data_IF_678869881859
#
_entry.id   IF_678869881859
#
_cell.length_a   1.000
_cell.length_b   1.000
_cell.length_c   1.000
_cell.angle_alpha   90.00
_cell.angle_beta   90.00
_cell.angle_gamma   90.00
#
_symmetry.space_group_name_H-M   'P 1'
#
loop_
_entity.id
_entity.type
_entity.pdbx_description
1 polymer ?
#
# COMPACT_ATOMS: atom_id res chain seq x y z
N UNK A 1 14.93 6.47 -10.24
CA UNK A 1 15.86 7.64 -10.83
C UNK A 1 15.25 9.01 -9.93
N UNK A 2 14.25 8.97 -9.49
CA UNK A 2 13.31 10.10 -9.44
C UNK A 2 13.75 10.39 -7.68
N UNK A 3 13.92 9.99 -6.90
CA UNK A 3 14.72 9.39 -5.50
C UNK A 3 16.21 10.66 -5.60
N UNK A 4 16.53 9.93 -6.41
CA UNK A 4 18.03 10.56 -6.44
C UNK A 4 18.26 12.03 -7.26
N UNK A 5 17.48 12.25 -7.97
CA UNK A 5 17.40 13.61 -8.62
C UNK A 5 16.73 14.73 -8.17
N UNK A 6 15.53 14.55 -7.19
CA UNK A 6 14.38 15.45 -7.11
C UNK A 6 15.21 16.35 -6.03
N UNK A 7 15.89 16.46 -5.42
CA UNK A 7 17.09 17.48 -4.74
C UNK A 7 16.32 17.32 -2.83
N UNK A 8 14.79 16.41 -2.71
CA UNK A 8 14.38 16.49 -1.90
C UNK A 8 13.89 15.04 -1.16
N UNK A 9 14.40 14.55 0.06
CA UNK A 9 13.61 13.08 0.46
C UNK A 9 12.19 12.36 0.04
N UNK A 10 12.47 11.22 -0.53
CA UNK A 10 10.70 10.67 -0.76
C UNK A 10 10.36 9.91 0.20
N UNK A 11 9.38 10.05 -0.10
CA UNK A 11 8.23 9.02 1.23
C UNK A 11 7.60 8.12 0.08
N UNK A 12 8.25 6.63 0.58
CA UNK A 12 7.02 6.04 -0.26
C UNK A 12 6.04 5.45 0.51
N UNK A 13 4.62 5.67 0.21
CA UNK A 13 3.36 5.04 0.99
C UNK A 13 2.86 4.41 0.46
N UNK A 14 2.25 2.99 1.04
CA UNK A 14 1.04 2.35 0.26
C UNK A 14 -0.48 2.99 0.83
N UNK A 15 -1.41 2.64 0.71
CA UNK A 15 -3.10 2.89 0.98
C UNK A 15 -3.72 2.49 1.54
N UNK A 16 -3.75 0.82 1.61
CA UNK A 16 -4.45 0.43 2.43
C UNK A 16 -4.07 -1.18 2.79
N UNK A 17 -3.05 -1.75 2.03
CA UNK A 17 -2.88 -3.09 2.06
C UNK A 17 -1.60 -3.64 1.92
N UNK A 18 -1.00 -2.14 2.43
CA UNK A 18 0.51 -2.88 3.22
C UNK A 18 1.86 -2.90 2.22
N UNK A 19 3.06 -3.00 2.97
CA UNK A 19 3.48 -3.09 2.13
C UNK A 19 4.75 -4.31 2.88
N UNK A 20 4.77 -5.35 1.34
CA UNK A 20 6.22 -6.37 2.04
C UNK A 20 7.48 -6.00 2.52
N UNK A 21 7.96 -6.36 2.97
CA UNK A 21 9.64 -6.33 3.17
C UNK A 21 10.28 -5.77 1.77
N UNK A 22 10.17 -7.29 1.23
CA UNK A 22 10.95 -7.74 -0.67
C UNK A 22 10.69 -5.60 -1.46
N UNK A 23 9.45 -5.07 -1.03
CA UNK A 23 8.94 -3.87 -2.05
C UNK A 23 9.85 -2.93 -0.98
N UNK A 24 9.68 -3.16 0.23
CA UNK A 24 10.35 -2.46 1.24
C UNK A 24 12.13 -1.48 0.80
N UNK A 25 12.14 -2.89 0.68
CA UNK A 25 13.90 -3.11 0.75
C UNK A 25 14.14 -2.36 -1.43
N UNK A 26 13.50 -3.32 -2.07
CA UNK A 26 13.98 -2.09 -3.04
C UNK A 26 12.91 -1.09 -3.45
N UNK A 27 12.37 -0.54 -2.76
CA UNK A 27 12.11 0.77 -2.69
C UNK A 27 13.48 2.00 -1.57
N UNK A 28 13.79 1.14 -0.41
CA UNK A 28 15.27 1.87 -0.25
C UNK A 28 16.47 2.04 -1.15
N UNK A 29 16.70 0.91 -1.83
CA UNK A 29 17.25 0.35 -2.45
C UNK A 29 17.45 1.30 -3.96
N UNK A 30 15.99 1.99 -4.35
CA UNK A 30 15.96 3.11 -4.97
C UNK A 30 16.18 4.47 -5.08
N UNK A 31 16.50 4.24 -3.57
CA UNK A 31 16.71 6.08 -2.35
C UNK A 31 15.68 6.52 -2.12
N UNK A 32 14.96 5.87 -1.71
CA UNK A 32 13.65 6.54 -1.05
C UNK A 32 14.18 6.11 0.49
N UNK A 33 13.61 7.32 1.31
CA UNK A 33 13.57 8.41 2.54
C UNK A 33 13.14 7.55 3.91
N UNK A 34 12.01 7.17 3.37
CA UNK A 34 10.84 6.67 4.22
C UNK A 34 9.88 6.06 3.68
N UNK A 35 10.01 4.72 4.66
CA UNK A 35 8.54 3.64 3.84
C UNK A 35 7.11 4.35 4.95
N UNK A 36 6.25 4.51 4.51
CA UNK A 36 4.76 4.84 5.16
C UNK A 36 4.27 3.31 4.63
N UNK A 37 3.69 1.97 5.28
CA UNK A 37 3.30 0.67 5.06
C UNK A 37 1.78 1.25 4.87
N UNK A 38 1.22 1.81 5.59
CA UNK A 38 -0.34 2.17 5.28
C UNK A 38 -1.43 0.78 5.15
N UNK A 39 -0.52 -0.21 6.40
CA UNK A 39 -0.88 -1.68 6.37
C UNK A 39 -2.90 -2.07 6.23
N UNK A 40 -2.95 -3.37 6.06
CA UNK A 40 -4.68 -3.31 6.43
C UNK A 40 -5.18 -3.35 7.36
N UNK A 41 -6.18 -3.49 7.84
CA UNK A 41 -7.13 -3.24 9.33
C UNK A 41 -7.82 -1.87 9.88
N UNK A 42 -7.11 -0.76 8.72
CA UNK A 42 -7.99 0.63 9.11
C UNK A 42 -8.80 0.66 7.57
N UNK A 43 -8.94 1.79 6.64
CA UNK A 43 -9.31 1.85 5.71
C UNK A 43 -9.57 0.76 4.05
N UNK A 44 -10.32 0.06 3.48
CA UNK A 44 -9.65 -0.44 2.84
C UNK A 44 -10.55 0.21 1.68
N UNK A 45 -9.54 0.67 0.40
CA UNK A 45 -9.54 1.22 -1.00
C UNK A 45 -10.09 -0.05 -1.40
N UNK A 46 -10.10 -1.07 -1.67
CA UNK A 46 -10.70 -2.06 -2.49
C UNK A 46 -12.57 -2.10 -1.95
N UNK A 47 -12.90 -2.06 -0.72
CA UNK A 47 -14.39 -1.77 -0.70
C UNK A 47 -14.51 -0.41 -1.34
N UNK A 48 -13.90 0.66 -0.99
CA UNK A 48 -14.54 2.16 -1.36
C UNK A 48 -14.58 2.30 -2.75
N UNK A 49 -13.54 1.51 -3.56
CA UNK A 49 -13.66 1.35 -5.21
C UNK A 49 -14.98 0.74 -5.18
N UNK A 50 -15.33 -0.66 -4.11
CA UNK A 50 -16.29 -1.50 -4.50
C UNK A 50 -17.94 -0.75 -4.72
N UNK A 51 -18.04 0.35 -3.27
CA UNK A 51 -18.65 0.97 -3.25
C UNK A 51 -19.09 2.26 -4.17
N UNK A 52 -17.82 2.46 -5.09
CA UNK A 52 -17.86 3.71 -5.88
C UNK A 52 -18.42 2.86 -7.44
N UNK A 53 -17.98 1.32 -7.42
CA UNK A 53 -18.64 0.73 -8.58
C UNK A 53 -20.05 0.76 -9.26
N UNK A 54 -20.32 0.88 -10.71
CA UNK A 54 -21.56 1.21 -11.38
C UNK A 54 -21.69 0.00 -12.06
N UNK A 55 -21.15 -0.94 -12.08
CA UNK A 55 -21.44 -2.40 -12.27
C UNK A 55 -21.62 -3.22 -10.88
N UNK A 56 -22.82 -3.91 -11.07
CA UNK A 56 -23.11 -4.60 -9.72
C UNK A 56 -21.38 -6.28 -9.63
N UNK A 57 -20.85 -6.67 -10.86
CA UNK A 57 -20.02 -7.37 -11.04
C UNK A 57 -18.63 -7.53 -10.52
N UNK A 58 -18.75 -5.80 -11.03
CA UNK A 58 -17.35 -4.85 -10.76
C UNK A 58 -17.21 -4.59 -9.13
N UNK A 59 -18.15 -4.36 -8.29
CA UNK A 59 -18.57 -4.63 -7.16
C UNK A 59 -18.41 -5.52 -6.30
N UNK A 60 -18.86 -6.88 -7.01
CA UNK A 60 -18.79 -8.15 -5.99
C UNK A 60 -16.81 -8.53 -6.56
N UNK A 61 -16.57 -8.19 -7.22
CA UNK A 61 -14.92 -8.72 -7.48
C UNK A 61 -13.82 -7.66 -6.88
N UNK A 62 -14.71 -6.01 -6.66
CA UNK A 62 -13.71 -5.08 -5.18
C UNK A 62 -14.00 -5.30 -3.56
N UNK A 63 -15.39 -5.97 -3.51
CA UNK A 63 -16.17 -6.62 -2.02
C UNK A 63 -15.08 -8.23 -1.52
N UNK A 64 -15.04 -9.18 -3.01
CA UNK A 64 -14.54 -10.04 -2.56
C UNK A 64 -12.66 -10.05 -2.05
N UNK A 65 -12.18 -8.66 -2.10
CA UNK A 65 -10.60 -8.35 -2.25
C UNK A 65 -11.11 -7.19 -0.80
N UNK A 66 -11.83 -6.73 -0.40
CA UNK A 66 -12.09 -5.47 1.11
C UNK A 66 -11.43 -6.04 2.06
N UNK A 67 -10.72 -7.01 2.28
CA UNK A 67 -10.10 -7.21 3.68
C UNK A 67 -8.32 -7.92 2.91
N UNK A 68 -8.23 -8.01 1.65
CA UNK A 68 -7.07 -7.92 1.26
C UNK A 68 -5.76 -7.07 1.47
N UNK A 69 -4.69 -7.73 1.93
CA UNK A 69 -3.29 -7.20 1.98
C UNK A 69 -2.85 -7.49 3.50
N UNK A 70 -1.72 -6.98 3.65
CA UNK A 70 -0.72 -7.46 4.97
C UNK A 70 -0.90 -6.23 5.96
N UNK A 71 -1.37 -6.75 7.11
CA UNK A 71 -1.94 -6.06 8.24
C UNK A 71 -0.96 -5.15 8.57
N UNK A 72 -1.32 -3.74 9.63
CA UNK A 72 0.06 -2.94 9.63
C UNK A 72 0.84 -3.65 10.67
N UNK A 73 0.41 -4.35 11.84
CA UNK A 73 0.94 -4.78 12.50
C UNK A 73 2.29 -5.54 11.99
N UNK A 74 1.84 -6.42 10.96
CA UNK A 74 3.11 -7.51 10.52
C UNK A 74 3.49 -6.74 9.28
N UNK A 75 3.05 -5.92 8.75
CA UNK A 75 3.72 -4.96 7.62
C UNK A 75 4.87 -4.32 8.24
N UNK A 76 4.68 -3.50 9.33
CA UNK A 76 5.52 -2.78 10.13
C UNK A 76 6.62 -3.76 10.88
N UNK A 77 6.74 -4.57 11.14
CA UNK A 77 7.46 -6.02 11.61
C UNK A 77 8.08 -6.30 10.50
N UNK A 78 7.70 -6.40 9.43
CA UNK A 78 8.58 -7.16 8.01
C UNK A 78 9.80 -6.45 7.30
N UNK A 79 9.30 -4.68 7.47
CA UNK A 79 9.88 -3.79 6.83
C UNK A 79 11.12 -3.03 7.70
N UNK A 80 10.63 -3.09 9.33
CA UNK A 80 11.99 -2.66 10.54
C UNK A 80 12.89 -3.74 10.12
#
# INVERSE_FOLDING_TARGET
RAARSVGVPIVAKEVGAGLSATVACALVEAGVAVIDVAGAGGTSWAAVEGERARDAADCAVAMAFADWGIPTLTSVQAVR
#
